data_IF_527326267378
#
_entry.id   IF_527326267378
#
_cell.length_a   1.000
_cell.length_b   1.000
_cell.length_c   1.000
_cell.angle_alpha   90.00
_cell.angle_beta   90.00
_cell.angle_gamma   90.00
#
_symmetry.space_group_name_H-M   'P 1'
#
loop_
_entity.id
_entity.type
_entity.pdbx_description
1 polymer ?
#
# COMPACT_ATOMS: atom_id res chain seq x y z
N UNK A 1 5.31 36.04 -56.33
CA UNK A 1 4.76 35.64 -55.42
C UNK A 1 6.30 34.12 -54.72
N UNK A 2 7.14 34.35 -54.31
CA UNK A 2 7.88 33.87 -53.85
C UNK A 2 7.92 33.36 -51.97
N UNK A 3 7.35 32.04 -52.50
CA UNK A 3 7.35 31.01 -51.25
C UNK A 3 8.49 30.74 -50.34
N UNK A 4 8.53 30.93 -49.53
CA UNK A 4 9.99 31.17 -48.48
C UNK A 4 10.15 29.42 -48.40
N UNK A 5 11.66 28.84 -48.44
CA UNK A 5 12.00 27.78 -47.72
C UNK A 5 11.97 28.40 -46.41
N UNK A 6 11.68 27.32 -45.37
CA UNK A 6 11.66 26.94 -43.96
C UNK A 6 11.59 26.15 -43.77
N UNK A 7 13.09 25.23 -43.43
CA UNK A 7 13.87 24.31 -42.65
C UNK A 7 13.14 23.95 -41.50
N UNK A 8 13.22 22.70 -41.68
CA UNK A 8 13.35 21.20 -40.64
C UNK A 8 13.58 21.71 -39.06
N UNK A 9 12.10 22.04 -37.88
CA UNK A 9 12.37 21.50 -36.79
C UNK A 9 11.45 20.50 -36.99
N UNK A 10 12.21 19.36 -36.55
CA UNK A 10 11.54 18.13 -35.39
C UNK A 10 11.43 18.05 -34.73
N UNK A 11 10.45 18.67 -33.99
CA UNK A 11 9.83 18.79 -32.26
C UNK A 11 8.81 17.45 -32.09
N UNK A 12 10.03 16.33 -31.91
CA UNK A 12 9.42 14.92 -31.28
C UNK A 12 8.93 14.88 -29.78
N UNK A 13 8.79 15.54 -29.15
CA UNK A 13 8.28 15.58 -28.05
C UNK A 13 7.45 14.56 -27.45
N UNK A 14 8.11 13.43 -27.56
CA UNK A 14 7.96 12.17 -26.33
C UNK A 14 6.79 12.07 -25.64
N UNK A 15 5.53 11.61 -25.65
CA UNK A 15 4.98 10.81 -24.79
C UNK A 15 4.45 11.68 -23.34
N UNK A 16 3.80 11.95 -23.48
CA UNK A 16 2.70 12.37 -21.80
C UNK A 16 2.50 10.93 -21.07
N UNK A 17 3.60 10.08 -20.95
CA UNK A 17 3.56 8.61 -19.94
C UNK A 17 4.17 9.06 -19.12
N UNK A 18 4.85 10.26 -18.96
CA UNK A 18 6.09 10.14 -17.66
C UNK A 18 5.36 10.46 -16.13
N UNK A 19 4.61 11.29 -15.76
CA UNK A 19 4.12 11.45 -14.54
C UNK A 19 3.64 11.21 -13.79
N UNK A 20 3.14 10.32 -14.08
CA UNK A 20 2.64 9.12 -12.95
C UNK A 20 3.27 8.00 -13.06
N UNK A 21 3.70 7.27 -13.47
CA UNK A 21 5.11 6.33 -13.34
C UNK A 21 6.53 6.67 -13.03
N UNK A 22 6.63 7.99 -13.11
CA UNK A 22 8.08 8.87 -12.23
C UNK A 22 7.52 9.25 -11.00
N UNK A 23 6.37 9.68 -10.28
CA UNK A 23 5.89 9.43 -9.74
C UNK A 23 6.46 8.37 -8.27
N UNK A 24 5.78 7.16 -8.88
CA UNK A 24 5.37 6.11 -8.90
C UNK A 24 7.01 5.56 -8.70
N UNK A 25 7.91 5.64 -8.82
CA UNK A 25 9.54 5.44 -8.62
C UNK A 25 10.58 6.33 -8.24
N UNK A 26 9.90 7.77 -7.62
CA UNK A 26 10.64 8.12 -6.58
C UNK A 26 9.49 8.17 -5.22
N UNK A 27 8.70 7.36 -4.91
CA UNK A 27 8.20 7.49 -3.49
C UNK A 27 7.44 5.87 -3.83
N UNK A 28 8.59 5.10 -3.61
CA UNK A 28 8.27 3.58 -2.72
C UNK A 28 8.43 3.77 -1.53
N UNK A 29 7.20 4.17 -1.33
CA UNK A 29 7.15 3.75 -0.02
C UNK A 29 7.22 2.84 0.62
N UNK A 30 7.76 2.53 2.03
CA UNK A 30 8.12 1.21 2.35
C UNK A 30 6.94 0.10 2.53
N UNK A 31 7.34 -0.77 2.82
CA UNK A 31 5.79 -1.61 3.44
C UNK A 31 5.28 -1.47 4.79
N UNK A 32 6.06 -0.93 5.33
CA UNK A 32 5.40 -0.43 6.85
C UNK A 32 4.89 0.98 6.48
N UNK A 33 5.29 2.06 5.46
CA UNK A 33 4.25 2.98 5.57
C UNK A 33 3.31 2.81 4.79
N UNK A 34 3.27 1.88 3.20
CA UNK A 34 1.91 1.98 2.94
C UNK A 34 0.97 0.66 3.88
N UNK A 35 1.41 -0.34 4.56
CA UNK A 35 0.48 -0.65 5.59
C UNK A 35 -0.02 -0.15 7.08
N UNK A 36 0.73 1.42 7.30
CA UNK A 36 0.50 2.37 8.09
C UNK A 36 -1.18 3.16 7.12
N UNK A 37 -0.61 3.06 5.48
CA UNK A 37 -1.64 3.56 5.08
C UNK A 37 -2.78 3.21 5.37
N UNK A 38 -2.56 1.83 4.59
CA UNK A 38 -4.05 0.42 4.91
C UNK A 38 -4.64 0.83 6.39
N UNK A 39 -3.95 1.20 7.38
CA UNK A 39 -4.38 0.96 8.79
C UNK A 39 -5.39 1.91 8.70
N UNK A 40 -4.66 3.14 7.89
CA UNK A 40 -5.40 4.46 8.36
C UNK A 40 -7.09 4.23 7.39
N UNK A 41 -6.95 3.81 6.09
CA UNK A 41 -7.84 3.60 4.98
C UNK A 41 -9.21 2.57 5.58
N UNK A 42 -8.49 1.63 6.65
CA UNK A 42 -9.30 0.53 7.88
C UNK A 42 -10.33 1.52 8.66
N UNK A 43 -9.42 2.54 8.73
CA UNK A 43 -9.93 3.23 10.37
C UNK A 43 -9.45 2.55 11.48
N UNK A 44 -8.21 1.90 11.08
CA UNK A 44 -7.38 1.46 12.58
C UNK A 44 -6.78 2.19 13.17
N UNK A 45 -6.67 2.43 14.31
CA UNK A 45 -6.14 2.99 15.25
C UNK A 45 -4.62 2.90 15.45
N UNK A 46 -3.77 3.54 15.30
CA UNK A 46 -2.17 4.18 16.12
C UNK A 46 -2.03 3.92 17.48
N UNK A 47 -1.63 3.18 18.71
CA UNK A 47 -1.41 3.38 19.64
C UNK A 47 0.09 3.10 20.13
N UNK A 48 0.70 4.05 19.82
CA UNK A 48 2.60 3.84 19.93
C UNK A 48 2.61 2.71 18.81
N UNK A 49 3.14 1.68 19.00
CA UNK A 49 3.38 0.34 18.11
C UNK A 49 1.93 -0.31 17.74
N UNK A 50 0.97 -0.35 18.11
CA UNK A 50 -0.23 -1.17 18.46
C UNK A 50 -0.98 -0.99 17.76
N UNK A 51 -1.42 -1.87 16.86
CA UNK A 51 -2.69 -1.26 16.13
C UNK A 51 -3.70 -1.94 16.15
N UNK A 52 -4.90 -0.88 16.44
CA UNK A 52 -6.14 -1.40 17.04
C UNK A 52 -7.21 -0.87 15.72
N UNK A 53 -8.27 -2.33 15.86
CA UNK A 53 -9.84 -1.72 14.98
C UNK A 53 -10.49 -2.15 16.34
N UNK A 54 -11.34 -1.16 16.25
CA UNK A 54 -13.12 -1.53 17.35
C UNK A 54 -12.35 -1.82 18.98
N UNK A 55 -10.99 -1.37 19.16
CA UNK A 55 -10.79 -1.93 20.88
C UNK A 55 -10.02 -3.47 20.64
N UNK A 56 -10.00 -4.02 19.57
CA UNK A 56 -9.29 -5.19 19.02
C UNK A 56 -8.09 -5.28 18.34
N UNK A 57 -6.99 -5.79 19.07
CA UNK A 57 -5.84 -5.90 18.70
C UNK A 57 -5.70 -6.37 17.05
N UNK A 58 -5.18 -5.98 16.14
CA UNK A 58 -4.69 -6.45 15.46
C UNK A 58 -3.77 -6.52 14.59
N UNK A 59 -2.44 -5.91 14.86
CA UNK A 59 -1.09 -6.65 15.37
C UNK A 59 -0.47 -5.50 16.27
N UNK A 60 0.92 -5.92 16.67
CA UNK A 60 1.29 -5.71 17.84
C UNK A 60 2.69 -4.36 17.41
N UNK A 61 3.21 -4.69 15.97
CA UNK A 61 4.06 -3.72 15.16
C UNK A 61 3.89 -3.46 13.58
N UNK A 62 4.38 -2.36 12.94
CA UNK A 62 3.63 -1.91 11.73
C UNK A 62 4.26 -2.88 10.89
N UNK A 63 5.67 -3.02 11.06
CA UNK A 63 6.53 -4.11 10.52
C UNK A 63 5.88 -5.41 10.06
N UNK A 64 5.51 -5.97 11.55
CA UNK A 64 4.68 -7.34 11.06
C UNK A 64 3.16 -7.15 10.35
N UNK A 65 2.76 -6.22 10.73
CA UNK A 65 1.78 -6.54 9.80
C UNK A 65 2.02 -6.13 8.30
N UNK A 66 2.98 -5.26 8.21
CA UNK A 66 3.68 -5.61 6.19
C UNK A 66 3.77 -6.27 6.11
N UNK A 67 4.71 -7.26 6.44
CA UNK A 67 4.98 -8.67 6.39
C UNK A 67 3.55 -9.27 6.32
N UNK A 68 2.59 -9.15 7.58
CA UNK A 68 1.22 -10.01 6.97
C UNK A 68 0.84 -9.60 5.44
N UNK A 69 0.46 -8.47 5.47
CA UNK A 69 -0.01 -7.80 4.34
C UNK A 69 0.73 -8.17 3.07
N UNK A 70 2.10 -8.24 3.12
CA UNK A 70 2.62 -9.03 1.89
C UNK A 70 2.40 -10.99 1.87
N UNK A 71 2.44 -11.34 2.57
CA UNK A 71 2.06 -12.83 2.41
C UNK A 71 0.69 -13.23 2.22
N UNK A 72 -0.39 -12.10 2.57
CA UNK A 72 -2.01 -11.74 1.81
C UNK A 72 -2.07 -11.40 0.73
N UNK A 73 -0.79 -10.91 -0.64
CA UNK A 73 -0.61 -10.29 -1.61
C UNK A 73 -1.54 -9.00 -1.33
N UNK A 74 -1.35 -8.20 -0.53
CA UNK A 74 -2.19 -6.58 -0.72
C UNK A 74 -0.91 -5.51 -0.80
N UNK A 75 0.36 -5.85 -0.58
CA UNK A 75 1.59 -5.10 -0.81
C UNK A 75 1.96 -6.38 -1.63
N UNK A 76 3.23 -5.47 -2.93
CA UNK A 76 4.15 -6.09 -3.27
C UNK A 76 5.24 -5.02 -3.50
N UNK A 77 6.30 -4.73 -4.13
CA UNK A 77 7.16 -3.96 -4.48
C UNK A 77 6.92 -2.67 -5.53
N UNK A 78 5.78 -3.14 -6.06
CA UNK A 78 4.81 -1.51 -6.69
C UNK A 78 4.31 -0.85 -6.15
N UNK A 79 3.66 -1.53 -4.73
CA UNK A 79 2.85 -0.66 -3.48
C UNK A 79 1.57 -2.00 -3.64
N UNK A 80 0.55 -1.23 -2.96
CA UNK A 80 -1.21 -1.61 -2.91
C UNK A 80 -1.72 -1.86 -3.71
N UNK A 81 -1.86 -3.31 -3.74
CA UNK A 81 -2.52 -3.97 -4.46
C UNK A 81 -4.16 -4.40 -4.33
N UNK A 82 -5.19 -2.98 -4.70
CA UNK A 82 -6.16 -2.90 -4.30
C UNK A 82 -7.32 -3.45 -4.65
N UNK A 83 -7.29 -4.53 -5.98
CA UNK A 83 -8.31 -5.49 -6.05
C UNK A 83 -7.68 -7.05 -5.28
N UNK A 84 -6.83 -7.15 -4.47
CA UNK A 84 -6.79 -8.06 -3.32
C UNK A 84 -6.92 -7.97 -2.01
N UNK A 85 -7.31 -6.16 -2.00
CA UNK A 85 -7.54 -5.59 -0.54
C UNK A 85 -8.71 -5.56 -0.01
N UNK A 86 -9.20 -6.15 1.12
CA UNK A 86 -10.58 -6.32 1.02
C UNK A 86 -11.17 -5.19 1.20
N UNK A 87 -12.74 -4.98 0.84
CA UNK A 87 -13.53 -3.67 1.21
C UNK A 87 -14.18 -3.16 2.47
N UNK A 88 -13.80 -4.53 3.20
CA UNK A 88 -14.76 -3.90 4.34
C UNK A 88 -13.39 -4.16 6.04
N UNK A 89 -13.18 -3.26 6.31
CA UNK A 89 -12.52 -3.69 7.75
C UNK A 89 -12.57 -4.60 8.41
N UNK A 90 -14.06 -5.24 8.59
CA UNK A 90 -14.12 -6.47 9.30
C UNK A 90 -13.37 -7.51 8.62
N UNK A 91 -13.15 -7.62 7.68
CA UNK A 91 -12.65 -9.14 7.10
C UNK A 91 -11.62 -8.32 6.67
N UNK A 92 -10.84 -7.66 6.67
CA UNK A 92 -9.40 -7.39 6.81
C UNK A 92 -8.69 -7.65 7.89
N UNK A 93 -9.27 -7.48 9.05
CA UNK A 93 -8.97 -7.87 10.41
C UNK A 93 -9.02 -9.60 10.41
N UNK A 94 -9.93 -10.20 10.03
CA UNK A 94 -9.98 -11.56 10.53
C UNK A 94 -9.45 -12.19 9.07
N UNK A 95 -8.62 -11.43 7.68
CA UNK A 95 -7.38 -12.21 7.43
C UNK A 95 -6.46 -11.95 7.89
N UNK A 96 -5.65 -10.73 8.66
CA UNK A 96 -4.98 -10.74 9.26
C UNK A 96 -4.56 -11.52 10.42
N UNK A 97 -5.80 -11.35 11.25
CA UNK A 97 -5.66 -12.60 12.42
C UNK A 97 -5.69 -13.58 12.14
N UNK A 98 -6.38 -14.55 10.85
CA UNK A 98 -6.13 -16.01 10.47
C UNK A 98 -4.92 -16.11 10.25
N UNK A 99 -3.93 -15.31 9.40
CA UNK A 99 -2.58 -15.52 8.76
C UNK A 99 -1.81 -15.11 10.17
N UNK A 100 -1.84 -14.24 10.83
CA UNK A 100 -0.74 -14.23 12.13
C UNK A 100 -1.20 -15.48 13.36
N UNK A 101 -2.28 -16.36 13.25
CA UNK A 101 -2.48 -17.15 14.10
C UNK A 101 -1.99 -18.81 13.62
N UNK A 102 -2.26 -18.53 11.96
CA UNK A 102 -1.42 -19.51 11.04
C UNK A 102 -0.05 -19.44 11.58
N UNK A 103 0.52 -18.98 11.63
CA UNK A 103 2.18 -17.97 12.19
C UNK A 103 2.45 -18.54 13.37
N UNK A 104 1.60 -18.53 14.27
CA UNK A 104 1.61 -18.82 16.22
C UNK A 104 1.39 -17.73 16.88
N UNK A 105 1.03 -16.79 15.76
CA UNK A 105 0.54 -15.15 17.28
C UNK A 105 -0.64 -15.68 17.67
N UNK A 106 -0.71 -14.89 19.28
CA UNK A 106 -2.15 -14.70 19.86
C UNK A 106 -2.12 -13.33 19.96
N UNK A 107 -3.64 -12.49 19.80
CA UNK A 107 -3.56 -11.21 19.97
C UNK A 107 -3.38 -11.27 21.69
N UNK A 108 -2.97 -10.37 22.38
CA UNK A 108 -3.13 -9.83 23.74
C UNK A 108 -4.12 -9.34 24.10
N UNK A 109 -4.75 -10.10 25.33
CA UNK A 109 -5.70 -10.33 25.93
C UNK A 109 -6.90 -11.01 25.88
N UNK A 110 -6.62 -12.26 24.82
CA UNK A 110 -7.37 -12.98 24.26
C UNK A 110 -7.46 -14.12 25.60
N UNK A 111 -7.53 -14.02 27.20
CA UNK A 111 -8.04 -14.89 28.08
C UNK A 111 -9.20 -15.62 28.41
#
# INVERSE_FOLDING_TARGET
MSDEHGEELQDEVQASGGSTERLNRRLQRSHSEQARYLSAYFGWSLHGDLIRSHGSTVSMFVEDLADTMLALGWLDDSGIIWDAVPVDAERAVAQVRRHQMEQGWMPPGTE
#
